data_IF_932521105764
#
_entry.id   IF_932521105764
#
_cell.length_a   1.000
_cell.length_b   1.000
_cell.length_c   1.000
_cell.angle_alpha   90.00
_cell.angle_beta   90.00
_cell.angle_gamma   90.00
#
_symmetry.space_group_name_H-M   'P 1'
#
loop_
_entity.id
_entity.type
_entity.pdbx_description
1 polymer ?
#
# COMPACT_ATOMS: atom_id res chain seq x y z
N UNK A 1 -32.83 25.25 -32.10
CA UNK A 1 -31.41 25.67 -32.94
C UNK A 1 -30.29 24.29 -32.32
N UNK A 2 -29.92 23.31 -33.29
CA UNK A 2 -29.45 21.93 -32.84
C UNK A 2 -28.57 21.87 -33.18
N UNK A 3 -27.46 21.53 -32.71
CA UNK A 3 -25.94 20.49 -33.15
C UNK A 3 -25.42 20.07 -31.65
N UNK A 4 -25.34 18.71 -31.85
CA UNK A 4 -25.23 16.92 -32.65
C UNK A 4 -24.07 16.83 -32.84
N UNK A 5 -22.47 15.98 -32.02
CA UNK A 5 -22.46 14.78 -32.05
C UNK A 5 -21.31 14.26 -31.39
N UNK A 6 -21.03 13.44 -30.43
CA UNK A 6 -21.10 12.36 -30.94
C UNK A 6 -20.37 11.10 -30.13
N UNK A 7 -21.19 10.30 -29.47
CA UNK A 7 -20.52 9.11 -28.36
C UNK A 7 -20.24 7.71 -29.38
N UNK A 8 -19.14 6.93 -29.06
CA UNK A 8 -18.86 5.63 -29.30
C UNK A 8 -19.06 5.16 -28.90
N UNK A 9 -20.10 4.17 -28.16
CA UNK A 9 -20.67 2.97 -27.52
C UNK A 9 -20.23 1.48 -28.34
N UNK A 10 -19.46 0.90 -27.97
CA UNK A 10 -19.16 -0.78 -28.33
C UNK A 10 -20.28 -2.05 -27.81
N UNK A 11 -21.12 -2.59 -28.87
CA UNK A 11 -22.14 -3.16 -28.77
C UNK A 11 -21.51 -4.53 -27.94
N UNK A 12 -22.64 -5.01 -27.13
CA UNK A 12 -22.81 -6.46 -26.63
C UNK A 12 -23.21 -7.27 -28.07
N UNK A 13 -22.70 -9.04 -27.74
CA UNK A 13 -23.14 -9.80 -28.28
C UNK A 13 -23.08 -11.15 -27.34
N UNK A 14 -24.34 -11.29 -27.12
CA UNK A 14 -24.58 -12.47 -26.24
C UNK A 14 -25.71 -13.48 -27.48
N UNK A 15 -25.98 -14.86 -27.40
CA UNK A 15 -27.20 -15.28 -28.24
C UNK A 15 -26.03 -16.85 -28.94
N UNK A 16 -26.89 -17.70 -28.60
CA UNK A 16 -28.07 -18.51 -28.05
C UNK A 16 -27.89 -20.36 -28.03
N UNK A 17 -28.36 -21.33 -27.62
CA UNK A 17 -28.37 -22.32 -27.51
C UNK A 17 -29.26 -22.99 -28.18
N UNK A 18 -29.44 -24.03 -29.07
CA UNK A 18 -30.60 -24.93 -29.51
C UNK A 18 -29.72 -25.87 -30.23
N UNK A 19 -29.85 -27.02 -30.13
CA UNK A 19 -31.36 -28.75 -29.83
C UNK A 19 -31.55 -28.80 -30.97
N UNK A 20 -31.52 -30.41 -30.99
CA UNK A 20 -32.06 -31.34 -31.73
C UNK A 20 -32.53 -31.11 -33.47
N UNK A 21 -33.35 -31.73 -34.11
CA UNK A 21 -32.91 -33.50 -34.44
C UNK A 21 -33.63 -33.98 -35.57
N UNK A 22 -33.23 -35.34 -36.00
CA UNK A 22 -34.30 -36.39 -36.70
C UNK A 22 -34.57 -36.07 -38.58
N UNK A 23 -33.84 -36.59 -39.02
CA UNK A 23 -34.50 -38.16 -39.77
C UNK A 23 -34.82 -38.02 -41.31
N UNK A 24 -34.56 -38.62 -42.09
CA UNK A 24 -35.11 -39.59 -43.23
C UNK A 24 -35.32 -38.68 -44.66
N UNK A 25 -34.56 -39.58 -45.53
CA UNK A 25 -35.23 -39.95 -46.17
C UNK A 25 -35.38 -39.43 -47.83
N UNK A 26 -34.50 -40.00 -49.02
CA UNK A 26 -34.55 -39.20 -50.45
C UNK A 26 -33.59 -39.72 -51.37
N UNK A 27 -33.63 -40.79 -51.83
CA UNK A 27 -33.38 -41.44 -53.44
C UNK A 27 -34.49 -41.23 -53.67
N UNK A 28 -34.72 -41.33 -55.50
CA UNK A 28 -33.62 -41.38 -56.63
C UNK A 28 -33.73 -40.82 -57.33
N UNK A 29 -34.27 -41.01 -59.14
CA UNK A 29 -33.42 -42.60 -59.65
C UNK A 29 -32.56 -42.39 -60.96
N UNK A 30 -32.23 -43.37 -61.59
CA UNK A 30 -31.96 -44.12 -62.97
C UNK A 30 -31.43 -43.63 -64.19
N UNK A 31 -30.52 -44.18 -64.77
CA UNK A 31 -30.83 -45.65 -65.49
C UNK A 31 -29.75 -46.10 -66.44
N UNK A 32 -29.68 -47.65 -66.03
CA UNK A 32 -30.06 -48.35 -66.74
C UNK A 32 -28.54 -49.15 -67.78
N UNK A 33 -28.36 -49.57 -68.21
CA UNK A 33 -29.50 -51.34 -68.96
C UNK A 33 -27.59 -52.32 -69.15
N UNK A 34 -28.31 -53.54 -69.40
CA UNK A 34 -28.06 -54.62 -68.46
C UNK A 34 -27.80 -56.28 -69.23
N UNK A 35 -27.88 -57.28 -68.67
CA UNK A 35 -27.97 -58.82 -69.06
C UNK A 35 -26.61 -59.68 -68.76
N UNK A 36 -26.83 -61.17 -67.68
CA UNK A 36 -27.91 -61.98 -67.80
C UNK A 36 -28.02 -63.01 -66.59
N UNK A 37 -28.48 -63.35 -65.94
CA UNK A 37 -29.25 -64.73 -65.97
C UNK A 37 -28.20 -65.93 -65.82
N UNK A 38 -28.22 -66.99 -65.04
CA UNK A 38 -28.69 -67.37 -63.61
C UNK A 38 -28.32 -68.98 -62.84
N UNK A 39 -28.69 -69.17 -61.75
CA UNK A 39 -28.73 -69.72 -60.80
C UNK A 39 -28.33 -70.89 -60.81
N UNK A 40 -27.56 -71.22 -59.14
CA UNK A 40 -26.79 -72.76 -58.76
C UNK A 40 -26.47 -72.79 -57.58
N UNK A 41 -26.77 -73.93 -56.62
CA UNK A 41 -26.64 -74.23 -55.08
C UNK A 41 -25.65 -74.76 -55.08
N UNK A 42 -24.78 -74.81 -53.77
CA UNK A 42 -24.43 -75.53 -52.62
C UNK A 42 -22.79 -75.77 -52.73
N UNK A 43 -22.16 -75.65 -51.74
CA UNK A 43 -21.41 -76.30 -50.62
C UNK A 43 -20.80 -75.66 -49.88
N UNK A 44 -20.47 -76.10 -48.60
CA UNK A 44 -19.92 -75.77 -47.32
C UNK A 44 -18.83 -76.59 -47.54
N UNK A 45 -17.45 -75.94 -47.77
CA UNK A 45 -16.02 -76.63 -47.60
C UNK A 45 -15.16 -75.75 -47.17
N UNK A 46 -14.58 -75.94 -45.71
CA UNK A 46 -14.16 -74.89 -44.51
C UNK A 46 -12.81 -73.64 -45.41
N UNK A 47 -13.46 -73.22 -45.49
CA UNK A 47 -12.12 -72.03 -45.28
C UNK A 47 -10.84 -72.45 -44.05
N UNK A 48 -10.30 -73.09 -44.68
CA UNK A 48 -8.97 -73.00 -43.76
C UNK A 48 -8.56 -71.70 -43.81
N UNK A 49 -8.81 -71.04 -42.74
CA UNK A 49 -8.28 -69.75 -42.03
C UNK A 49 -7.01 -70.10 -42.31
N UNK A 50 -6.67 -69.48 -43.40
CA UNK A 50 -4.31 -69.57 -43.91
C UNK A 50 -4.23 -68.78 -42.68
N UNK A 51 -3.77 -69.24 -41.84
CA UNK A 51 -3.11 -68.61 -40.79
C UNK A 51 -2.02 -67.75 -40.88
N UNK A 52 -1.31 -67.91 -41.96
CA UNK A 52 -0.28 -66.91 -43.10
C UNK A 52 -1.01 -65.80 -43.30
N UNK A 53 -2.24 -66.05 -43.97
CA UNK A 53 -3.02 -64.73 -44.41
C UNK A 53 -3.59 -63.95 -43.31
N UNK A 54 -3.86 -64.26 -42.19
CA UNK A 54 -4.34 -63.39 -41.28
C UNK A 54 -2.54 -63.16 -40.20
N UNK A 55 -1.95 -63.64 -40.01
CA UNK A 55 -0.60 -63.19 -39.87
C UNK A 55 -0.42 -62.25 -40.41
N UNK A 56 -0.13 -62.21 -41.73
CA UNK A 56 0.31 -61.61 -42.77
C UNK A 56 -0.41 -59.96 -42.93
N UNK A 57 -1.60 -59.96 -42.44
CA UNK A 57 -2.35 -58.66 -42.37
C UNK A 57 -2.53 -58.17 -41.08
N UNK A 58 -1.85 -58.72 -40.28
CA UNK A 58 -2.05 -58.15 -38.74
C UNK A 58 -0.77 -57.55 -38.70
N UNK A 59 0.41 -58.41 -38.99
CA UNK A 59 1.76 -57.91 -39.50
C UNK A 59 2.07 -56.31 -40.01
N UNK A 60 1.10 -56.93 -41.58
CA UNK A 60 0.84 -55.35 -42.36
C UNK A 60 0.31 -54.17 -41.54
N UNK A 61 -0.74 -54.45 -40.68
CA UNK A 61 -0.78 -53.27 -40.28
C UNK A 61 0.14 -52.99 -38.73
N UNK A 62 0.34 -53.67 -38.29
CA UNK A 62 1.17 -53.16 -37.51
C UNK A 62 2.88 -52.49 -37.38
N UNK A 63 2.87 -53.04 -38.98
CA UNK A 63 4.24 -52.12 -39.72
C UNK A 63 3.80 -51.19 -40.21
N UNK A 64 2.64 -51.06 -40.45
CA UNK A 64 1.91 -49.67 -41.30
C UNK A 64 1.88 -48.36 -40.17
N UNK A 65 1.41 -49.23 -38.75
CA UNK A 65 1.44 -48.30 -37.51
C UNK A 65 2.91 -47.60 -36.98
N UNK A 66 3.73 -48.96 -37.23
CA UNK A 66 4.81 -48.44 -36.00
C UNK A 66 5.58 -47.98 -37.30
N UNK A 67 5.58 -47.84 -38.27
CA UNK A 67 6.28 -46.44 -39.37
C UNK A 67 5.19 -45.63 -39.70
N UNK A 68 4.28 -45.27 -39.21
CA UNK A 68 3.26 -44.15 -39.08
C UNK A 68 3.59 -43.87 -37.66
N UNK A 69 3.59 -44.49 -36.36
CA UNK A 69 3.73 -43.56 -35.01
C UNK A 69 5.73 -43.43 -35.22
N UNK A 70 6.58 -43.74 -36.12
CA UNK A 70 8.12 -43.38 -36.16
C UNK A 70 8.39 -42.51 -37.24
N UNK A 71 7.35 -42.42 -38.42
CA UNK A 71 7.48 -40.69 -39.28
C UNK A 71 6.60 -39.65 -38.32
N UNK A 72 5.41 -39.75 -37.50
CA UNK A 72 4.78 -38.92 -36.93
C UNK A 72 5.67 -38.27 -35.82
N UNK A 73 6.37 -38.93 -35.01
CA UNK A 73 6.88 -38.51 -33.93
C UNK A 73 8.32 -37.39 -33.88
N UNK A 74 9.02 -37.82 -35.55
CA UNK A 74 10.29 -37.68 -35.87
C UNK A 74 10.48 -35.79 -35.83
N UNK A 75 10.28 -35.20 -36.55
CA UNK A 75 10.49 -33.90 -37.03
C UNK A 75 9.78 -32.85 -35.58
N UNK A 76 8.82 -33.61 -34.83
CA UNK A 76 7.75 -32.65 -34.16
C UNK A 76 8.96 -32.76 -32.35
N UNK A 77 9.40 -33.67 -32.28
CA UNK A 77 10.66 -33.66 -31.26
C UNK A 77 11.81 -32.43 -31.02
N UNK A 78 12.46 -32.67 -31.84
CA UNK A 78 13.57 -31.69 -31.99
C UNK A 78 13.20 -30.08 -32.40
N UNK A 79 11.87 -30.18 -32.99
CA UNK A 79 11.49 -28.89 -32.70
C UNK A 79 11.08 -28.08 -31.38
N UNK A 80 10.65 -28.63 -30.95
CA UNK A 80 9.82 -28.12 -29.56
C UNK A 80 10.72 -28.48 -28.64
N UNK A 81 11.56 -29.81 -28.57
CA UNK A 81 13.13 -29.60 -27.68
C UNK A 81 13.82 -28.37 -27.54
N UNK A 82 14.04 -27.99 -28.92
CA UNK A 82 15.03 -26.82 -29.05
C UNK A 82 14.48 -25.41 -28.77
N UNK A 83 13.40 -24.98 -29.29
CA UNK A 83 12.45 -23.74 -29.07
C UNK A 83 12.20 -23.67 -27.35
N UNK A 84 12.07 -24.77 -26.85
CA UNK A 84 11.86 -25.30 -25.17
C UNK A 84 13.11 -24.83 -24.22
N UNK A 85 14.32 -25.25 -25.30
CA UNK A 85 16.21 -25.13 -24.78
C UNK A 85 16.60 -23.75 -24.60
N UNK A 86 15.64 -23.14 -25.99
CA UNK A 86 16.32 -21.79 -26.40
C UNK A 86 15.34 -20.49 -25.47
N UNK A 87 14.47 -21.07 -24.96
CA UNK A 87 13.44 -20.24 -24.31
C UNK A 87 13.97 -20.15 -22.83
N UNK A 88 14.40 -21.25 -22.27
CA UNK A 88 14.62 -21.85 -20.98
C UNK A 88 16.50 -21.20 -21.26
N UNK A 89 16.84 -20.98 -22.13
CA UNK A 89 18.27 -20.42 -21.83
C UNK A 89 18.44 -18.97 -21.74
N UNK A 90 17.28 -18.32 -23.02
CA UNK A 90 17.15 -16.90 -22.97
C UNK A 90 16.15 -16.74 -21.46
N UNK A 91 15.65 -16.98 -20.75
CA UNK A 91 15.15 -16.71 -19.86
C UNK A 91 16.30 -16.79 -17.94
N UNK A 92 17.08 -17.67 -18.55
CA UNK A 92 18.32 -17.57 -17.63
C UNK A 92 18.68 -16.85 -17.87
N UNK A 93 19.58 -16.20 -18.88
CA UNK A 93 20.40 -14.69 -19.39
C UNK A 93 19.56 -13.91 -19.12
N UNK A 94 18.46 -13.64 -18.94
CA UNK A 94 17.29 -12.56 -18.67
C UNK A 94 17.44 -12.50 -17.02
N UNK A 95 17.05 -13.45 -16.58
CA UNK A 95 17.17 -13.81 -14.98
C UNK A 95 18.34 -12.96 -14.40
N UNK A 96 19.54 -13.25 -15.03
CA UNK A 96 20.75 -13.32 -14.73
C UNK A 96 21.49 -11.73 -14.73
N UNK A 97 20.56 -11.49 -16.29
CA UNK A 97 21.08 -9.75 -16.24
C UNK A 97 20.42 -8.98 -15.00
N UNK A 98 19.07 -9.01 -15.09
CA UNK A 98 17.99 -8.61 -13.85
C UNK A 98 18.52 -9.16 -12.80
N UNK A 99 19.56 -9.39 -12.38
CA UNK A 99 20.04 -9.63 -11.35
C UNK A 99 20.98 -8.70 -11.09
N UNK A 100 21.89 -8.68 -12.54
CA UNK A 100 23.61 -8.23 -12.10
C UNK A 100 22.55 -6.16 -12.09
N UNK A 101 21.52 -6.25 -12.98
CA UNK A 101 20.88 -4.99 -12.90
C UNK A 101 20.38 -4.18 -11.50
N UNK A 102 19.66 -5.61 -10.99
CA UNK A 102 19.22 -5.06 -9.10
C UNK A 102 20.46 -4.88 -8.43
N UNK A 103 21.55 -5.82 -8.48
CA UNK A 103 22.65 -5.26 -8.12
C UNK A 103 23.41 -3.68 -8.22
N UNK A 104 23.16 -3.61 -9.22
CA UNK A 104 23.84 -2.35 -9.85
C UNK A 104 23.20 -1.04 -9.41
N UNK A 105 21.58 -1.07 -9.33
CA UNK A 105 20.85 -0.14 -8.75
C UNK A 105 20.70 0.15 -7.27
N UNK A 106 20.98 -1.34 -6.51
CA UNK A 106 21.26 -1.20 -5.27
C UNK A 106 22.32 -0.77 -4.94
N UNK A 107 23.61 -0.94 -5.39
CA UNK A 107 25.09 -0.17 -5.19
C UNK A 107 24.68 1.50 -5.34
N UNK A 108 23.90 2.27 -6.33
CA UNK A 108 23.99 2.94 -6.60
C UNK A 108 23.12 4.04 -5.49
N UNK A 109 21.79 2.70 -5.00
CA UNK A 109 20.73 3.64 -3.87
C UNK A 109 21.87 3.61 -2.77
N UNK A 110 22.59 2.56 -2.22
CA UNK A 110 23.44 2.66 -0.94
C UNK A 110 24.23 4.03 -1.09
N UNK A 111 24.87 4.32 -2.15
CA UNK A 111 25.69 5.38 -2.48
C UNK A 111 25.17 6.51 -2.43
N UNK A 112 24.05 6.97 -2.50
CA UNK A 112 23.22 8.01 -2.88
C UNK A 112 22.85 8.37 -0.91
N UNK A 113 22.23 7.23 -0.81
CA UNK A 113 22.08 7.55 0.71
C UNK A 113 23.18 7.84 1.67
N UNK A 114 24.35 7.27 1.63
CA UNK A 114 25.81 7.77 1.98
C UNK A 114 25.59 9.20 1.92
N UNK A 115 26.28 9.26 0.72
CA UNK A 115 26.32 10.90 -0.03
C UNK A 115 25.15 11.84 1.21
N UNK A 116 23.90 11.58 0.58
CA UNK A 116 22.95 11.90 1.92
C UNK A 116 23.09 11.95 3.17
N UNK A 117 23.79 10.95 3.84
CA UNK A 117 23.61 10.82 5.51
C UNK A 117 24.89 11.52 5.36
N UNK A 118 26.26 11.59 4.44
CA UNK A 118 27.60 12.89 4.65
C UNK A 118 27.22 14.40 4.49
N UNK A 119 26.22 14.75 4.26
CA UNK A 119 25.76 15.78 3.83
C UNK A 119 24.63 16.50 4.85
N UNK A 120 23.70 15.67 5.02
CA UNK A 120 22.64 15.89 5.94
C UNK A 120 22.71 17.22 7.12
N UNK A 121 24.16 17.00 8.04
CA UNK A 121 23.92 18.25 8.88
C UNK A 121 24.45 19.69 8.21
N UNK A 122 25.02 19.76 6.74
CA UNK A 122 24.99 20.92 6.37
C UNK A 122 23.78 21.25 5.74
N UNK A 123 22.66 20.48 5.44
CA UNK A 123 21.30 20.99 4.70
C UNK A 123 20.65 21.20 5.43
N UNK A 124 20.85 20.64 7.25
CA UNK A 124 19.81 21.22 8.28
C UNK A 124 20.51 21.90 8.96
N UNK A 125 21.59 22.17 9.52
CA UNK A 125 22.36 23.01 10.68
C UNK A 125 21.91 24.34 10.19
N UNK A 126 21.61 25.04 11.36
CA UNK A 126 20.80 26.30 12.01
C UNK A 126 19.58 26.39 11.18
N UNK A 127 18.88 25.78 10.53
CA UNK A 127 17.35 25.87 10.27
C UNK A 127 16.13 25.90 11.25
N UNK A 128 16.50 25.49 12.04
CA UNK A 128 15.75 25.10 13.50
C UNK A 128 16.32 25.83 14.70
N UNK A 129 17.68 26.73 14.50
CA UNK A 129 17.77 27.51 16.13
C UNK A 129 17.24 28.45 16.23
N UNK A 130 16.86 28.48 17.85
CA UNK A 130 16.23 29.09 18.87
C UNK A 130 14.77 28.58 18.58
N UNK A 131 14.51 27.37 18.22
CA UNK A 131 13.31 26.86 18.00
C UNK A 131 12.93 25.42 18.65
N UNK A 132 11.66 25.32 19.36
CA UNK A 132 11.21 24.43 20.54
C UNK A 132 10.33 23.63 19.66
N UNK A 133 11.02 21.59 19.53
CA UNK A 133 10.10 21.15 18.33
C UNK A 133 9.61 19.60 19.74
N UNK A 134 8.89 19.14 19.55
CA UNK A 134 7.54 17.68 19.98
C UNK A 134 7.81 17.12 19.17
N UNK A 135 8.69 15.68 19.82
CA UNK A 135 8.67 14.50 18.60
C UNK A 135 7.38 13.90 19.66
N UNK A 136 6.63 13.54 18.38
CA UNK A 136 5.27 11.99 18.97
C UNK A 136 5.41 10.90 18.19
N UNK A 137 5.89 9.50 19.30
CA UNK A 137 5.84 9.12 18.54
C UNK A 137 4.14 7.84 18.30
N UNK A 138 3.82 7.78 17.46
CA UNK A 138 2.55 6.79 17.17
C UNK A 138 3.21 5.40 17.19
N UNK A 139 1.91 4.80 17.72
CA UNK A 139 2.21 3.08 18.63
C UNK A 139 2.86 1.86 17.15
N UNK A 140 2.63 2.72 16.00
CA UNK A 140 3.54 1.87 14.86
C UNK A 140 4.53 2.62 14.54
N UNK A 141 5.23 3.74 14.91
CA UNK A 141 6.27 4.12 15.01
C UNK A 141 7.56 3.28 15.06
N UNK A 142 8.64 3.26 13.97
CA UNK A 142 9.78 2.53 14.30
C UNK A 142 10.64 3.64 15.53
N UNK A 143 11.27 3.00 16.23
CA UNK A 143 12.12 3.45 17.46
C UNK A 143 13.24 4.50 16.81
N UNK A 144 14.19 3.37 16.02
CA UNK A 144 15.44 4.00 15.18
C UNK A 144 14.84 5.34 14.36
N UNK A 145 13.14 5.53 13.94
CA UNK A 145 12.77 6.84 12.85
C UNK A 145 12.94 7.82 13.99
N UNK A 146 12.28 7.51 14.75
CA UNK A 146 11.88 8.70 15.68
C UNK A 146 13.19 9.43 16.66
N UNK A 147 14.19 8.46 16.36
CA UNK A 147 15.53 8.53 17.26
C UNK A 147 16.39 9.38 16.03
N UNK A 148 16.33 8.87 14.93
CA UNK A 148 16.62 9.89 13.79
C UNK A 148 16.91 10.76 13.48
N UNK A 149 15.04 11.08 13.78
CA UNK A 149 14.45 12.37 13.62
C UNK A 149 14.93 13.43 14.42
N UNK A 150 14.70 13.00 16.09
CA UNK A 150 15.29 13.49 16.95
C UNK A 150 16.30 13.71 16.86
N UNK A 151 17.74 13.50 16.68
CA UNK A 151 18.73 13.52 16.38
C UNK A 151 18.85 14.66 15.33
N UNK A 152 18.06 14.96 13.92
CA UNK A 152 18.52 15.71 12.83
C UNK A 152 17.74 17.17 13.50
N UNK A 153 16.71 16.71 14.20
CA UNK A 153 16.18 18.04 14.72
C UNK A 153 17.22 18.90 15.08
N UNK A 154 17.91 18.21 16.61
CA UNK A 154 18.85 18.39 17.27
C UNK A 154 19.80 18.97 16.70
N UNK A 155 20.43 18.22 15.18
CA UNK A 155 21.50 18.86 14.51
C UNK A 155 21.26 19.99 13.59
N UNK A 156 19.92 20.34 13.38
CA UNK A 156 19.34 21.39 12.40
C UNK A 156 18.92 22.89 13.85
N UNK A 157 19.45 22.45 15.05
CA UNK A 157 19.45 23.34 16.14
C UNK A 157 18.76 23.96 16.68
N UNK A 158 17.54 22.84 16.40
CA UNK A 158 16.50 22.90 18.03
C UNK A 158 16.40 22.29 19.63
N UNK A 159 15.98 23.17 19.84
CA UNK A 159 15.75 21.98 21.66
C UNK A 159 14.31 21.39 21.01
N UNK A 160 14.76 19.73 21.41
CA UNK A 160 13.81 18.84 21.41
C UNK A 160 13.47 18.17 22.69
N UNK A 161 12.50 18.24 23.27
CA UNK A 161 11.74 17.73 24.61
C UNK A 161 12.09 16.15 24.37
N UNK A 162 11.68 15.33 25.82
CA UNK A 162 11.52 14.10 25.55
C UNK A 162 10.45 13.60 24.73
N UNK A 163 10.40 12.81 24.05
CA UNK A 163 9.79 11.87 23.21
C UNK A 163 8.33 11.23 23.91
N UNK A 164 7.26 11.87 23.59
CA UNK A 164 6.06 11.62 24.13
C UNK A 164 5.11 10.35 22.90
N UNK A 165 5.40 9.25 23.68
CA UNK A 165 4.84 7.85 23.17
C UNK A 165 2.72 7.84 23.22
N UNK A 166 2.21 7.37 22.13
CA UNK A 166 1.21 7.85 21.67
C UNK A 166 0.72 6.27 22.39
N UNK A 167 -0.34 5.76 22.84
CA UNK A 167 -0.68 4.27 23.17
C UNK A 167 -1.52 3.60 21.99
N UNK A 168 -1.74 2.27 21.69
CA UNK A 168 -2.67 1.85 20.89
C UNK A 168 -3.93 2.25 21.37
N UNK A 169 -4.22 2.61 22.77
CA UNK A 169 -5.61 2.66 23.41
C UNK A 169 -6.02 3.81 22.70
N UNK A 170 -5.26 4.86 22.38
CA UNK A 170 -5.84 6.16 21.60
C UNK A 170 -6.65 5.68 20.50
N UNK A 171 -6.62 4.79 19.79
CA UNK A 171 -7.28 4.66 18.92
C UNK A 171 -8.25 3.33 18.75
N UNK A 172 -8.42 2.33 19.92
CA UNK A 172 -8.70 1.26 20.43
C UNK A 172 -10.15 1.71 19.80
N UNK A 173 -10.74 0.55 19.46
CA UNK A 173 -12.55 0.59 18.73
C UNK A 173 -12.91 -0.01 20.14
N UNK A 174 -12.23 -1.00 21.38
CA UNK A 174 -12.79 -1.31 22.11
C UNK A 174 -13.43 -0.21 23.19
N UNK A 175 -14.85 -0.64 23.80
CA UNK A 175 -15.92 -0.32 24.35
C UNK A 175 -15.39 0.27 25.51
N UNK A 176 -14.50 -0.09 26.39
CA UNK A 176 -14.12 0.39 27.66
C UNK A 176 -12.89 1.51 27.54
N UNK A 177 -12.48 1.30 26.31
CA UNK A 177 -10.46 2.25 26.16
C UNK A 177 -11.44 3.02 25.71
N UNK A 178 -12.47 3.29 24.83
CA UNK A 178 -13.26 4.28 24.08
C UNK A 178 -13.74 5.09 25.51
N UNK A 179 -14.31 4.33 26.24
CA UNK A 179 -15.30 5.32 27.42
C UNK A 179 -14.08 5.97 27.93
N UNK A 180 -13.01 4.93 28.41
CA UNK A 180 -11.34 5.51 29.16
C UNK A 180 -11.32 6.44 28.24
N UNK A 181 -10.81 6.75 27.32
CA UNK A 181 -10.41 7.71 26.48
C UNK A 181 -11.28 9.01 26.31
N UNK A 182 -12.20 8.95 26.40
CA UNK A 182 -13.74 10.14 26.16
C UNK A 182 -13.37 10.78 27.63
N UNK A 183 -13.70 9.79 28.31
CA UNK A 183 -13.73 10.78 29.86
C UNK A 183 -12.26 10.88 30.22
N UNK A 184 -11.15 10.69 30.05
CA UNK A 184 -9.61 11.56 30.34
C UNK A 184 -9.36 12.50 29.48
N UNK A 185 -10.15 12.23 28.03
CA UNK A 185 -9.80 13.77 27.22
C UNK A 185 -10.57 14.69 27.70
N UNK A 186 -11.99 14.58 28.02
CA UNK A 186 -13.11 15.53 29.07
C UNK A 186 -12.23 16.08 30.33
N UNK A 187 -11.61 15.65 30.94
CA UNK A 187 -10.95 15.77 32.44
C UNK A 187 -9.70 16.48 31.84
N UNK A 188 -9.01 16.10 30.83
CA UNK A 188 -7.74 17.29 30.52
C UNK A 188 -8.23 18.40 29.83
N UNK A 189 -9.20 18.46 29.13
CA UNK A 189 -9.55 19.87 28.67
C UNK A 189 -10.29 20.69 29.91
N UNK A 190 -11.11 19.90 30.99
CA UNK A 190 -11.57 20.77 32.37
C UNK A 190 -9.98 21.03 33.02
N UNK A 191 -9.16 20.03 33.17
CA UNK A 191 -8.16 20.82 34.08
C UNK A 191 -7.33 21.94 32.97
N UNK A 192 -7.40 21.93 31.66
CA UNK A 192 -6.49 22.94 31.26
C UNK A 192 -7.45 23.92 30.80
N UNK A 193 -8.94 23.94 31.44
CA UNK A 193 -9.81 24.98 31.26
C UNK A 193 -10.01 25.42 29.75
N UNK A 194 -10.02 24.98 28.81
CA UNK A 194 -10.20 24.75 27.34
C UNK A 194 -11.05 24.00 27.09
N UNK A 195 -12.36 25.01 26.28
CA UNK A 195 -13.61 24.60 25.61
C UNK A 195 -13.07 23.53 24.33
N UNK A 196 -14.53 22.83 24.16
CA UNK A 196 -14.16 21.59 23.19
C UNK A 196 -14.59 22.56 21.88
N UNK A 197 -13.75 22.04 20.68
CA UNK A 197 -13.58 22.92 20.06
C UNK A 197 -13.09 22.04 18.84
N UNK A 198 -13.80 20.50 18.50
CA UNK A 198 -13.00 19.61 17.71
C UNK A 198 -13.81 18.76 17.17
N UNK A 199 -13.37 19.27 15.79
CA UNK A 199 -13.75 19.06 14.15
C UNK A 199 -15.02 17.60 14.33
N UNK A 200 -15.21 17.10 13.23
CA UNK A 200 -15.89 15.64 13.10
C UNK A 200 -15.20 15.14 12.40
N UNK A 201 -14.76 13.89 13.15
CA UNK A 201 -13.62 12.63 12.77
C UNK A 201 -12.53 13.01 13.95
N UNK A 202 -12.61 13.96 14.80
CA UNK A 202 -11.55 13.78 15.54
C UNK A 202 -12.37 13.99 16.95
N UNK A 203 -11.41 13.92 18.27
CA UNK A 203 -11.75 13.58 19.06
C UNK A 203 -11.49 14.47 20.54
N UNK A 204 -12.14 14.60 21.95
CA UNK A 204 -11.28 15.91 22.73
C UNK A 204 -9.89 15.30 23.25
N UNK A 205 -9.80 13.57 23.26
CA UNK A 205 -8.42 14.04 23.64
C UNK A 205 -7.35 14.03 22.76
N UNK A 206 -7.63 14.34 21.60
CA UNK A 206 -6.88 15.02 20.32
C UNK A 206 -6.62 16.84 20.70
N UNK A 207 -7.42 17.27 20.82
CA UNK A 207 -7.35 19.04 21.33
C UNK A 207 -6.52 18.61 22.22
N UNK A 208 -6.73 17.96 23.64
CA UNK A 208 -5.88 17.95 24.99
C UNK A 208 -4.87 17.73 25.04
N UNK A 209 -4.39 17.13 24.03
CA UNK A 209 -2.89 16.23 23.88
C UNK A 209 -2.52 18.06 22.99
N UNK A 210 -3.16 18.04 21.78
CA UNK A 210 -2.38 19.72 20.88
C UNK A 210 -2.27 20.54 22.03
N UNK A 211 -3.11 20.49 23.24
CA UNK A 211 -2.72 22.02 24.11
C UNK A 211 -1.94 21.98 25.09
N UNK A 212 -1.40 20.38 25.75
CA UNK A 212 -0.54 19.91 26.15
C UNK A 212 1.00 20.34 25.76
N UNK A 213 1.06 19.81 24.51
CA UNK A 213 2.41 19.69 23.42
C UNK A 213 2.61 21.44 23.21
N UNK A 214 1.44 22.01 22.88
CA UNK A 214 2.14 22.95 22.06
C UNK A 214 2.00 24.43 23.24
N UNK A 215 1.26 24.40 24.12
CA UNK A 215 1.04 25.27 25.19
C UNK A 215 -0.51 26.29 25.31
N UNK A 216 -0.78 26.15 23.43
CA UNK A 216 -1.65 27.27 23.98
C UNK A 216 -3.33 26.47 23.47
N UNK A 217 -4.18 27.77 24.30
CA UNK A 217 -5.61 27.17 24.41
C UNK A 217 -6.47 27.49 23.74
N UNK A 218 -5.83 27.85 21.98
CA UNK A 218 -7.24 27.93 20.98
C UNK A 218 -5.91 28.07 19.61
N UNK A 219 -6.32 27.24 18.78
CA UNK A 219 -5.99 27.81 17.49
C UNK A 219 -6.04 29.15 17.27
N UNK A 220 -4.62 29.86 16.61
CA UNK A 220 -4.43 30.68 16.36
C UNK A 220 -3.94 32.03 17.36
N UNK A 221 -4.42 31.44 18.88
CA UNK A 221 -4.41 32.40 20.26
C UNK A 221 -2.79 32.35 20.63
N UNK A 222 -2.39 33.78 21.02
CA UNK A 222 -1.39 33.94 22.10
C UNK A 222 -1.52 33.08 23.65
N UNK A 223 -2.76 33.05 23.85
CA UNK A 223 -3.43 32.47 24.69
C UNK A 223 -2.56 31.32 25.23
N UNK A 224 -1.56 31.51 26.09
CA UNK A 224 -1.37 29.96 27.19
C UNK A 224 -1.67 28.84 28.60
N UNK A 225 -1.44 27.96 28.30
CA UNK A 225 -2.26 27.24 29.18
C UNK A 225 -1.06 27.21 30.43
N UNK A 226 -2.09 27.26 31.86
CA UNK A 226 -0.49 27.36 32.73
C UNK A 226 0.29 26.15 33.01
N UNK A 227 1.17 25.98 33.53
CA UNK A 227 2.09 24.95 33.53
C UNK A 227 1.73 24.09 34.11
N UNK A 228 1.24 24.44 34.98
CA UNK A 228 0.47 23.47 36.31
C UNK A 228 -0.95 22.73 35.73
N UNK A 229 -1.78 23.30 34.62
CA UNK A 229 -2.70 23.14 34.04
C UNK A 229 -2.21 21.90 33.34
N UNK A 230 -1.73 22.50 32.20
CA UNK A 230 -0.81 21.09 32.15
C UNK A 230 0.09 20.07 32.45
N UNK A 231 0.49 20.48 33.28
CA UNK A 231 0.65 19.05 33.89
C UNK A 231 -0.18 18.01 34.56
N UNK A 232 -0.74 18.88 35.18
CA UNK A 232 -2.76 17.88 35.73
C UNK A 232 -3.09 17.14 34.38
N UNK A 233 -3.35 18.20 33.14
CA UNK A 233 -3.61 17.30 32.11
C UNK A 233 -2.86 16.19 31.49
N UNK A 234 -1.80 16.42 31.31
CA UNK A 234 -0.55 15.28 31.09
C UNK A 234 -0.96 14.07 31.81
N UNK A 235 -0.78 14.10 33.40
CA UNK A 235 -0.99 13.29 34.30
C UNK A 235 -2.26 12.75 34.18
N UNK A 236 -3.38 13.29 34.07
CA UNK A 236 -4.55 12.22 33.49
C UNK A 236 -4.47 11.45 31.79
N UNK A 237 -3.40 12.13 31.25
CA UNK A 237 -3.91 11.41 29.65
C UNK A 237 -2.93 10.06 30.18
N UNK A 238 -2.01 9.85 31.48
CA UNK A 238 -0.81 9.32 31.24
C UNK A 238 -1.74 8.11 32.31
N UNK A 239 -1.98 8.37 33.53
CA UNK A 239 -3.25 7.57 34.48
C UNK A 239 -3.97 6.94 33.41
N UNK A 240 -4.64 7.46 32.67
CA UNK A 240 -5.60 6.39 31.71
C UNK A 240 -5.18 5.87 30.62
N UNK A 241 -3.56 5.66 30.45
CA UNK A 241 -3.12 4.81 29.84
C UNK A 241 -3.14 5.03 28.04
N UNK A 242 -3.65 6.54 27.91
CA UNK A 242 -3.27 7.29 26.62
C UNK A 242 -1.58 7.72 25.95
N UNK A 243 -0.47 7.79 26.80
CA UNK A 243 0.41 8.21 26.86
C UNK A 243 1.55 7.90 27.47
N UNK A 244 2.81 7.43 27.10
CA UNK A 244 3.95 7.61 27.94
C UNK A 244 4.94 8.75 27.47
N UNK A 245 5.88 8.84 28.54
CA UNK A 245 6.92 9.76 28.53
C UNK A 245 7.19 9.88 30.19
N UNK A 246 8.20 11.06 30.12
CA UNK A 246 8.13 11.84 31.74
C UNK A 246 7.14 11.93 32.33
N UNK A 247 7.23 11.75 33.76
CA UNK A 247 6.28 12.51 34.77
C UNK A 247 5.94 13.81 34.54
N UNK A 248 7.23 14.41 33.76
CA UNK A 248 6.45 15.70 33.42
C UNK A 248 6.22 16.15 31.82
N UNK A 249 4.97 16.67 31.65
CA UNK A 249 4.68 17.14 30.19
C UNK A 249 6.15 17.58 29.38
N UNK A 250 6.21 17.10 28.04
CA UNK A 250 7.59 18.03 27.44
C UNK A 250 7.50 19.80 27.86
N UNK A 251 8.00 20.14 27.36
CA UNK A 251 8.02 21.67 26.58
C UNK A 251 7.12 22.19 25.76
N UNK A 252 6.50 23.16 26.00
CA UNK A 252 5.55 23.70 25.19
C UNK A 252 6.88 24.50 24.13
N UNK A 253 6.06 23.56 22.43
CA UNK A 253 6.25 23.66 21.59
C UNK A 253 6.16 24.38 20.32
N UNK A 254 6.14 24.98 19.62
CA UNK A 254 5.69 25.52 18.43
C UNK A 254 5.77 24.55 17.22
N UNK A 255 6.59 24.04 17.04
CA UNK A 255 6.64 22.74 16.06
C UNK A 255 6.51 21.63 16.53
N UNK A 256 6.01 20.40 15.73
CA UNK A 256 5.42 19.40 16.02
C UNK A 256 5.68 18.49 15.07
N UNK A 257 6.47 17.23 15.46
CA UNK A 257 7.11 16.23 14.36
C UNK A 257 5.82 14.57 14.92
N UNK A 258 4.89 13.98 14.36
CA UNK A 258 4.37 13.10 14.64
C UNK A 258 4.88 12.03 13.83
N UNK A 259 5.60 10.96 14.55
CA UNK A 259 6.46 10.02 13.62
C UNK A 259 4.97 8.75 13.59
N UNK A 260 4.98 8.12 13.04
CA UNK A 260 4.38 6.93 12.49
C UNK A 260 4.33 6.26 12.06
N UNK A 261 3.69 5.04 11.24
CA UNK A 261 3.59 3.77 10.69
C UNK A 261 2.68 3.11 10.09
N UNK A 262 2.70 2.05 8.68
CA UNK A 262 1.13 1.71 8.64
C UNK A 262 0.68 0.47 9.28
N UNK A 263 -0.69 0.80 10.18
CA UNK A 263 -1.28 -0.04 10.58
C UNK A 263 -1.55 -1.31 9.90
N UNK A 264 -1.49 -2.62 10.44
CA UNK A 264 -1.48 -3.92 9.98
C UNK A 264 -2.82 -4.17 9.73
N UNK A 265 -3.22 -4.82 8.62
CA UNK A 265 -4.77 -4.92 8.80
C UNK A 265 -5.00 -6.14 9.55
N UNK A 266 -6.22 -6.51 10.20
CA UNK A 266 -6.35 -7.36 11.31
C UNK A 266 -7.33 -8.59 10.78
N UNK A 267 -8.02 -8.17 9.88
CA UNK A 267 -9.08 -9.09 9.20
C UNK A 267 -7.77 -9.51 7.76
N UNK A 268 -7.51 -10.71 7.50
CA UNK A 268 -7.05 -11.16 6.07
C UNK A 268 -8.34 -11.71 4.82
N UNK A 269 -9.23 -10.87 4.71
CA UNK A 269 -10.87 -11.32 4.21
C UNK A 269 -9.70 -10.75 2.40
N UNK A 270 -9.33 -11.70 1.69
CA UNK A 270 -8.64 -11.61 0.33
C UNK A 270 -9.50 -10.76 -0.90
N UNK A 271 -10.77 -11.03 -0.04
CA UNK A 271 -11.73 -9.96 -1.23
C UNK A 271 -11.61 -8.38 -0.77
N UNK A 272 -11.58 -7.88 0.11
CA UNK A 272 -11.34 -6.73 0.36
C UNK A 272 -9.91 -5.92 0.03
N UNK A 273 -9.39 -5.17 -1.15
CA UNK A 273 -8.44 -4.43 -1.33
C UNK A 273 -7.92 -3.71 0.26
N UNK A 274 -8.84 -3.13 1.01
CA UNK A 274 -8.61 -2.52 1.93
C UNK A 274 -9.52 -2.80 3.68
N UNK A 275 -8.53 -2.88 4.34
CA UNK A 275 -9.28 -3.39 5.94
C UNK A 275 -10.36 -1.92 6.32
N UNK A 276 -11.08 -2.13 6.69
CA UNK A 276 -11.95 -0.93 7.46
C UNK A 276 -11.08 -0.29 8.94
N UNK A 277 -11.03 -1.53 9.60
CA UNK A 277 -10.66 -1.13 11.04
C UNK A 277 -8.78 -0.67 10.66
N UNK A 278 -8.04 -1.06 10.39
CA UNK A 278 -6.85 -0.21 9.85
C UNK A 278 -6.93 1.18 9.24
N UNK A 279 -7.86 1.34 8.80
CA UNK A 279 -8.08 2.88 7.95
C UNK A 279 -8.94 3.42 8.70
N UNK A 280 -9.73 3.00 9.64
CA UNK A 280 -10.53 4.10 11.27
C UNK A 280 -8.82 4.19 11.75
N UNK A 281 -8.02 3.08 12.28
CA UNK A 281 -6.79 3.73 13.44
C UNK A 281 -6.08 4.14 12.71
N UNK A 282 -5.85 4.52 11.16
CA UNK A 282 -4.71 5.44 10.95
C UNK A 282 -5.42 6.57 10.39
N UNK A 283 -7.01 6.75 10.07
CA UNK A 283 -7.45 7.62 10.44
C UNK A 283 -7.50 8.71 11.71
N UNK A 284 -7.69 8.12 12.64
CA UNK A 284 -7.40 8.61 14.17
C UNK A 284 -6.19 9.67 14.03
N UNK A 285 -5.12 8.71 13.79
CA UNK A 285 -3.82 9.51 13.86
C UNK A 285 -4.05 11.06 12.88
N UNK A 286 -4.43 10.91 11.31
CA UNK A 286 -4.95 12.04 10.95
C UNK A 286 -5.82 13.17 11.66
N UNK A 287 -6.33 12.71 12.38
CA UNK A 287 -7.31 13.47 13.03
C UNK A 287 -6.53 13.99 14.57
N UNK A 288 -5.57 13.43 15.10
CA UNK A 288 -4.78 13.79 16.34
C UNK A 288 -3.71 15.32 15.23
N UNK A 289 -3.35 14.43 14.49
CA UNK A 289 -2.15 15.51 13.30
C UNK A 289 -3.04 16.83 13.45
N UNK A 290 -3.90 16.65 12.71
CA UNK A 290 -5.00 17.87 12.34
C UNK A 290 -5.01 18.89 13.68
N UNK A 291 -5.61 18.30 14.91
CA UNK A 291 -5.69 18.85 16.25
C UNK A 291 -4.09 19.58 16.49
N UNK A 292 -3.64 18.48 16.65
CA UNK A 292 -2.07 19.24 16.66
C UNK A 292 -1.55 20.70 15.77
N UNK A 293 -2.14 20.28 14.37
CA UNK A 293 -1.78 21.68 13.52
C UNK A 293 -2.49 22.98 13.35
N UNK A 294 -3.29 22.92 13.98
CA UNK A 294 -3.88 23.93 14.38
C UNK A 294 -3.57 24.24 15.65
N UNK A 295 -2.98 24.34 16.67
CA UNK A 295 -2.23 24.73 18.14
C UNK A 295 -0.90 25.24 17.88
N UNK A 296 -0.25 24.23 16.73
CA UNK A 296 1.27 24.77 16.30
C UNK A 296 1.34 25.69 15.12
N UNK A 297 2.62 26.18 15.43
CA UNK A 297 2.72 27.04 14.04
C UNK A 297 3.20 26.21 13.28
N UNK A 298 3.96 24.55 13.35
CA UNK A 298 4.43 23.90 12.13
C UNK A 298 3.63 22.25 13.26
N UNK A 299 3.47 21.39 11.82
CA UNK A 299 3.64 20.18 12.30
C UNK A 299 3.51 19.13 10.96
N UNK A 300 4.82 18.24 11.18
CA UNK A 300 4.67 17.17 10.17
C UNK A 300 4.31 15.79 10.74
N UNK A 301 3.93 15.15 9.67
CA UNK A 301 3.79 13.71 9.93
C UNK A 301 4.47 13.20 9.10
N UNK A 302 5.28 12.32 9.57
CA UNK A 302 6.65 11.48 9.10
C UNK A 302 5.88 9.81 9.26
N UNK A 303 5.65 9.41 7.94
CA UNK A 303 5.39 8.25 8.48
C UNK A 303 5.49 7.20 6.94
N UNK A 304 5.86 5.96 7.07
CA UNK A 304 6.11 4.98 6.53
C UNK A 304 4.64 5.40 5.12
N UNK A 305 4.49 4.74 3.98
CA UNK A 305 3.71 3.95 3.41
C UNK A 305 3.13 2.99 3.43
N UNK A 306 2.22 2.26 3.09
CA UNK A 306 1.81 0.79 3.60
C UNK A 306 2.31 -0.07 1.69
N UNK A 307 2.95 -0.93 2.34
CA UNK A 307 3.21 -1.67 1.30
C UNK A 307 2.28 -2.48 0.19
N UNK A 308 2.83 -2.21 -0.81
CA UNK A 308 1.81 -2.64 -2.18
C UNK A 308 1.42 -3.85 -2.15
N UNK A 309 -0.03 -4.21 -1.96
CA UNK A 309 -0.49 -5.26 -2.28
C UNK A 309 -0.66 -5.65 -0.82
N UNK A 310 -0.63 -5.00 0.31
CA UNK A 310 -1.54 -5.16 1.58
C UNK A 310 -2.15 -4.88 1.55
N UNK A 311 -3.52 -4.78 2.68
CA UNK A 311 -4.72 -4.20 3.45
C UNK A 311 -4.39 -3.27 4.64
N UNK A 312 -3.57 -3.25 4.48
CA UNK A 312 -2.72 -2.38 5.57
C UNK A 312 -2.89 -1.05 4.88
N UNK A 313 -3.00 -0.01 6.19
CA UNK A 313 -3.44 1.39 6.13
C UNK A 313 -2.60 2.41 6.39
N UNK A 314 -2.03 3.46 5.70
CA UNK A 314 -1.12 4.30 6.42
C UNK A 314 -1.33 5.54 6.56
N UNK A 315 -1.32 6.55 7.51
CA UNK A 315 -1.94 7.27 7.95
C UNK A 315 -1.20 8.49 7.06
N UNK A 316 -0.39 8.27 6.61
CA UNK A 316 0.15 9.02 5.42
C UNK A 316 -0.42 8.90 4.49
N UNK A 317 -0.63 8.47 3.75
CA UNK A 317 -1.59 7.75 2.79
C UNK A 317 -2.90 8.68 2.52
N UNK A 318 -3.66 8.47 4.30
CA UNK A 318 -5.21 8.66 4.62
C UNK A 318 -5.16 10.71 4.31
N UNK A 319 -3.39 11.11 5.37
CA UNK A 319 -3.45 12.75 5.15
C UNK A 319 -3.33 13.08 3.94
N UNK A 320 -2.92 12.10 2.46
CA UNK A 320 -2.52 13.08 1.47
C UNK A 320 -3.43 12.91 1.04
N UNK A 321 -4.89 12.25 0.95
CA UNK A 321 -6.21 11.93 0.07
C UNK A 321 -6.77 13.61 0.46
N UNK A 322 -7.44 14.01 -0.79
CA UNK A 322 -7.85 14.77 -0.60
C UNK A 322 -8.96 15.31 -0.21
N UNK A 323 -8.93 16.37 0.46
CA UNK A 323 -9.85 16.70 1.46
C UNK A 323 -10.18 16.36 2.98
N UNK A 324 -9.18 15.51 3.56
CA UNK A 324 -8.50 14.92 4.74
C UNK A 324 -8.86 16.04 5.42
N UNK A 325 -8.59 16.05 7.32
CA UNK A 325 -8.34 16.48 8.29
C UNK A 325 -7.19 17.34 7.73
N UNK A 326 -5.94 16.90 7.09
CA UNK A 326 -4.53 16.77 7.14
C UNK A 326 -4.26 18.37 6.10
N UNK A 327 -5.28 18.37 5.23
CA UNK A 327 -4.84 19.26 3.63
C UNK A 327 -3.43 20.32 4.19
N UNK A 328 -3.48 21.49 5.39
CA UNK A 328 -2.56 21.83 5.73
C UNK A 328 -1.28 21.63 6.83
N UNK A 329 -1.26 20.37 6.29
CA UNK A 329 -0.20 19.56 7.29
C UNK A 329 0.71 18.70 6.31
N UNK A 330 2.21 19.51 6.70
CA UNK A 330 3.26 18.92 5.62
C UNK A 330 3.71 17.19 5.85
N UNK A 331 3.23 16.50 5.01
CA UNK A 331 3.55 14.86 5.21
C UNK A 331 4.92 14.69 4.60
N UNK A 332 5.71 13.49 5.62
CA UNK A 332 6.76 13.14 4.81
C UNK A 332 7.33 11.54 4.88
N UNK A 333 7.15 10.98 3.60
CA UNK A 333 7.26 9.24 3.54
C UNK A 333 9.01 9.47 3.74
N UNK A 334 9.44 8.36 3.91
CA UNK A 334 10.43 7.14 4.29
C UNK A 334 11.35 7.95 5.61
N UNK A 335 10.96 8.09 6.56
CA UNK A 335 11.78 9.13 7.52
C UNK A 335 12.92 8.13 7.90
N UNK A 336 12.96 6.74 7.62
CA UNK A 336 14.35 6.22 7.67
C UNK A 336 15.12 6.26 7.31
N UNK A 337 15.34 6.91 5.59
CA UNK A 337 16.53 7.14 4.69
C UNK A 337 16.42 8.95 5.41
N UNK A 338 18.21 9.26 5.32
CA UNK A 338 19.12 10.66 5.79
C UNK A 338 17.91 12.16 4.68
N UNK A 339 17.83 11.73 3.48
CA UNK A 339 16.69 12.75 2.32
C UNK A 339 15.35 12.78 3.55
N UNK A 340 14.61 12.20 3.93
CA UNK A 340 13.65 12.12 4.41
C UNK A 340 13.84 12.28 5.79
N UNK A 341 14.72 12.72 6.19
CA UNK A 341 15.01 13.32 7.97
C UNK A 341 15.08 14.55 7.35
N UNK A 342 15.55 15.15 6.18
CA UNK A 342 15.95 16.73 5.99
C UNK A 342 14.22 17.15 5.70
N UNK A 343 13.69 16.45 4.45
CA UNK A 343 12.37 16.75 4.64
C UNK A 343 11.99 17.06 5.54
N UNK A 344 11.84 16.80 6.55
CA UNK A 344 10.91 16.74 8.20
C UNK A 344 11.11 18.04 8.45
N UNK A 345 12.85 18.53 8.75
CA UNK A 345 13.11 19.73 9.01
C UNK A 345 13.06 20.87 8.39
N UNK A 346 13.11 20.76 6.88
CA UNK A 346 12.13 21.91 5.83
C UNK A 346 11.40 21.74 5.83
N UNK A 347 10.51 20.85 6.34
CA UNK A 347 9.41 20.84 6.11
C UNK A 347 8.47 21.39 7.36
N UNK A 348 8.90 21.34 8.84
CA UNK A 348 8.98 22.31 9.70
C UNK A 348 8.98 23.98 9.37
N UNK A 349 10.12 24.06 8.83
CA UNK A 349 10.78 25.54 8.40
C UNK A 349 9.37 26.13 7.44
N UNK A 350 9.18 25.56 6.14
CA UNK A 350 7.87 25.78 5.56
C UNK A 350 6.53 25.96 6.37
N UNK A 351 6.34 25.45 7.27
CA UNK A 351 5.35 25.37 7.62
C UNK A 351 5.05 26.43 9.11
N UNK A 352 6.50 26.78 9.24
CA UNK A 352 6.73 28.12 10.14
C UNK A 352 6.52 29.54 9.03
N UNK A 353 6.44 28.96 8.15
CA UNK A 353 6.44 30.10 6.98
C UNK A 353 4.88 30.45 6.26
N UNK A 354 4.24 29.13 6.78
CA UNK A 354 2.16 29.19 6.53
C UNK A 354 2.36 28.71 5.40
N UNK A 355 3.64 28.05 4.82
CA UNK A 355 3.56 26.82 3.63
C UNK A 355 2.93 25.43 4.47
N UNK A 356 2.46 24.60 3.12
CA UNK A 356 2.74 22.99 3.58
C UNK A 356 2.90 22.15 2.22
N UNK A 357 3.23 20.86 2.31
CA UNK A 357 3.47 20.18 1.16
C UNK A 357 3.76 18.52 1.43
N UNK A 358 3.65 17.74 0.30
CA UNK A 358 3.95 16.51 0.67
C UNK A 358 5.19 15.58 0.00
N UNK A 359 5.85 15.53 1.08
CA UNK A 359 7.30 15.62 0.71
C UNK A 359 7.75 13.87 0.30
N UNK A 360 9.02 12.89 -0.37
CA UNK A 360 9.41 12.15 -0.22
C UNK A 360 9.61 11.40 -1.91
N UNK A 361 9.55 9.95 -1.85
CA UNK A 361 9.85 9.39 -2.67
C UNK A 361 8.45 9.15 -3.16
N UNK A 362 7.17 9.04 -2.38
CA UNK A 362 5.89 8.56 -2.48
C UNK A 362 5.73 9.21 -4.22
N UNK A 363 4.58 8.49 -4.99
CA UNK A 363 3.88 9.08 -6.05
C UNK A 363 3.14 10.44 -5.88
N UNK A 364 2.22 10.33 -4.51
CA UNK A 364 2.21 11.85 -3.66
C UNK A 364 2.75 12.51 -3.69
N UNK A 365 4.21 12.55 -3.32
CA UNK A 365 4.60 13.66 -2.97
C UNK A 365 5.07 14.78 -4.25
N UNK A 366 4.59 15.91 -3.69
CA UNK A 366 4.91 17.00 -4.41
C UNK A 366 6.43 17.18 -4.96
N UNK A 367 7.79 16.48 -4.21
CA UNK A 367 9.07 16.88 -4.28
C UNK A 367 9.99 15.94 -3.27
N UNK A 368 11.15 15.61 -3.37
CA UNK A 368 11.86 15.02 -2.09
C UNK A 368 11.61 15.36 -0.81
N UNK A 369 12.17 17.26 -1.58
CA UNK A 369 12.04 18.17 -0.02
C UNK A 369 11.44 19.40 -0.18
N UNK A 370 10.96 20.15 0.42
CA UNK A 370 10.49 21.71 0.64
C UNK A 370 11.71 22.30 -0.40
N UNK A 371 10.84 23.45 -1.28
CA UNK A 371 11.95 24.12 -2.05
C UNK A 371 11.70 25.68 -1.12
N UNK A 372 12.48 25.91 -0.12
CA UNK A 372 12.56 26.78 0.79
C UNK A 372 12.67 28.34 0.16
N UNK A 373 12.12 29.46 0.06
CA UNK A 373 12.23 30.76 -1.14
C UNK A 373 13.44 32.00 -0.02
#
# INVERSE_FOLDING_TARGET
MVARRSGHRLPALALRRALGDADRTGHPPTARCPLGRPVGTRRRTPHVIDFRYHLVSLAAVLIALSIGIVLGAGPLNDNIGSTLSGEVTKLRQEKDALRAQGNDQRRQIDGRDAYDEATLDTVVQGRLTDRQVNVVALPQAADEDVTAIRDTLEQAGASVGETVEVTSAWASTDDQLTSTRSTAGQAALQLLQVGPAVPDGAQRVDQALAVILTGRTKAGSPDKAPPSDREAAWSELRDAGLVKGSDTPPAAAELVVLVGGPVPATTADSTDAVDREAERIAGSWVALTHLVQTHADGTVLAAAEADTGTSDASPLTMARTPGSLADRVSTVDVPSIPMGRAAVVLALVEQSDGGSGDYGLGQSADGPVPTLK
#
